data_IF_483366688079
#
_entry.id   IF_483366688079
#
_cell.length_a   1.000
_cell.length_b   1.000
_cell.length_c   1.000
_cell.angle_alpha   90.00
_cell.angle_beta   90.00
_cell.angle_gamma   90.00
#
_symmetry.space_group_name_H-M   'P 1'
#
loop_
_entity.id
_entity.type
_entity.pdbx_description
1 polymer ?
#
# COMPACT_ATOMS: atom_id res chain seq x y z
N UNK A 1 17.65 -19.71 -21.63
CA UNK A 1 17.96 -20.94 -20.84
C UNK A 1 16.85 -21.55 -19.92
N UNK A 2 15.85 -22.46 -20.14
CA UNK A 2 14.70 -22.53 -19.61
C UNK A 2 15.16 -23.29 -18.01
N UNK A 3 14.33 -22.11 -17.17
CA UNK A 3 15.05 -22.97 -15.85
C UNK A 3 14.15 -23.60 -14.67
N UNK A 4 13.98 -24.09 -13.96
CA UNK A 4 13.16 -24.91 -13.35
C UNK A 4 13.27 -23.86 -11.75
N UNK A 5 11.85 -23.86 -11.51
CA UNK A 5 11.78 -22.87 -10.31
C UNK A 5 10.85 -23.82 -9.47
N UNK A 6 11.52 -24.39 -8.14
CA UNK A 6 10.86 -25.10 -7.43
C UNK A 6 9.86 -23.74 -6.40
N UNK A 7 8.61 -24.29 -6.01
CA UNK A 7 8.09 -22.93 -5.54
C UNK A 7 7.41 -23.60 -3.95
N UNK A 8 7.69 -22.53 -3.04
CA UNK A 8 7.41 -22.77 -1.43
C UNK A 8 5.93 -22.47 -1.44
N UNK A 9 5.22 -23.27 -0.66
CA UNK A 9 3.84 -23.32 -0.05
C UNK A 9 3.71 -21.13 0.96
N UNK A 10 4.39 -20.76 0.88
CA UNK A 10 4.40 -19.55 1.48
C UNK A 10 4.43 -18.28 0.62
N UNK A 11 4.66 -18.84 -1.06
CA UNK A 11 4.17 -17.80 -2.48
C UNK A 11 3.14 -18.18 -2.55
N UNK A 12 2.77 -19.44 -2.13
CA UNK A 12 1.40 -19.63 -3.35
C UNK A 12 -0.07 -19.33 -2.06
N UNK A 13 0.33 -19.00 -0.89
CA UNK A 13 -0.38 -18.65 0.19
C UNK A 13 -0.33 -17.45 0.25
N UNK A 14 0.45 -16.27 -0.18
CA UNK A 14 0.68 -14.47 -0.62
C UNK A 14 0.15 -14.44 -1.86
N UNK A 15 0.91 -15.35 -2.93
CA UNK A 15 0.27 -14.84 -4.54
C UNK A 15 0.16 -15.92 -5.13
N UNK A 16 -1.77 -16.52 -5.04
CA UNK A 16 -1.98 -18.05 -5.65
C UNK A 16 -1.93 -18.09 -7.24
N UNK A 17 -1.31 -17.01 -7.99
CA UNK A 17 -1.36 -16.80 -9.36
C UNK A 17 0.19 -16.93 -9.53
N UNK A 18 1.47 -16.87 -8.55
CA UNK A 18 2.79 -17.17 -9.03
C UNK A 18 3.44 -17.94 -9.56
N UNK A 19 2.64 -18.90 -9.65
CA UNK A 19 2.41 -20.24 -10.79
C UNK A 19 3.32 -19.06 -12.34
N UNK A 20 2.15 -18.84 -12.56
CA UNK A 20 1.68 -17.48 -14.39
C UNK A 20 2.72 -16.73 -14.39
N UNK A 21 3.80 -16.75 -13.34
CA UNK A 21 4.42 -15.59 -13.51
C UNK A 21 6.27 -16.03 -13.66
N UNK A 22 6.02 -17.00 -14.35
CA UNK A 22 7.93 -17.81 -14.62
C UNK A 22 8.24 -17.47 -15.99
N UNK A 23 7.31 -16.88 -16.92
CA UNK A 23 7.10 -17.30 -18.63
C UNK A 23 7.54 -18.22 -19.45
N UNK A 24 7.92 -18.21 -19.80
CA UNK A 24 8.61 -19.77 -21.05
C UNK A 24 9.04 -20.99 -19.66
N UNK A 25 9.25 -20.79 -18.28
CA UNK A 25 10.25 -21.61 -17.51
C UNK A 25 9.64 -23.13 -17.21
N UNK A 26 10.31 -23.84 -16.15
CA UNK A 26 9.60 -24.54 -15.51
C UNK A 26 8.88 -24.53 -14.49
N UNK A 27 8.30 -24.91 -13.69
CA UNK A 27 7.75 -24.29 -12.34
C UNK A 27 7.32 -25.95 -11.53
N UNK A 28 7.73 -26.17 -10.96
CA UNK A 28 7.99 -27.36 -9.59
C UNK A 28 7.22 -27.22 -8.88
N UNK A 29 6.58 -27.68 -8.42
CA UNK A 29 5.66 -27.74 -7.22
C UNK A 29 5.97 -29.64 -6.31
N UNK A 30 6.90 -29.31 -5.78
CA UNK A 30 7.02 -30.77 -4.33
C UNK A 30 5.39 -30.83 -3.71
N UNK A 31 5.12 -32.27 -4.07
CA UNK A 31 4.27 -32.80 -3.09
C UNK A 31 3.73 -32.27 -1.54
N UNK A 32 4.28 -32.04 -1.17
CA UNK A 32 4.66 -31.31 0.25
C UNK A 32 3.97 -29.99 0.30
N UNK A 33 4.55 -29.31 -0.24
CA UNK A 33 3.81 -27.76 -1.43
C UNK A 33 2.32 -28.05 -1.14
N UNK A 34 1.63 -28.97 -1.66
CA UNK A 34 0.15 -29.76 -1.90
C UNK A 34 -0.82 -29.91 -0.61
N UNK A 35 0.16 -30.67 0.09
CA UNK A 35 -0.16 -31.25 1.03
C UNK A 35 -0.51 -30.05 2.28
N UNK A 36 0.20 -29.28 2.52
CA UNK A 36 0.07 -28.06 3.14
C UNK A 36 -0.83 -27.12 2.58
N UNK A 37 -1.10 -26.66 1.22
CA UNK A 37 -2.03 -26.07 1.12
C UNK A 37 -3.51 -26.73 1.23
N UNK A 38 -3.45 -27.76 1.25
CA UNK A 38 -4.43 -29.14 1.63
C UNK A 38 -5.25 -28.64 3.06
N UNK A 39 -3.97 -28.80 3.88
CA UNK A 39 -4.41 -28.38 5.20
C UNK A 39 -4.82 -26.86 5.31
N UNK A 40 -4.30 -25.90 4.63
CA UNK A 40 -4.99 -24.40 5.02
C UNK A 40 -5.64 -23.92 4.26
N UNK A 41 -6.76 -25.19 3.04
CA UNK A 41 -8.01 -24.75 2.21
C UNK A 41 -9.06 -24.27 3.51
N UNK A 42 -8.92 -25.26 4.74
CA UNK A 42 -9.69 -24.91 5.68
C UNK A 42 -10.18 -23.83 6.36
N UNK A 43 -8.87 -23.09 6.46
CA UNK A 43 -8.66 -22.10 7.29
C UNK A 43 -9.52 -20.71 6.96
N UNK A 44 -9.34 -19.57 7.53
CA UNK A 44 -10.39 -18.88 7.48
C UNK A 44 -9.57 -17.47 7.12
N UNK A 45 -10.25 -16.56 6.54
CA UNK A 45 -9.48 -15.45 5.79
C UNK A 45 -8.48 -15.47 4.64
N UNK A 46 -7.71 -15.05 4.93
CA UNK A 46 -7.19 -14.66 2.93
C UNK A 46 -6.36 -16.01 2.32
N UNK A 47 -5.50 -16.49 3.92
CA UNK A 47 -4.46 -17.57 3.93
C UNK A 47 -5.56 -18.58 3.24
N UNK A 48 -6.64 -19.17 3.76
CA UNK A 48 -7.59 -20.22 3.15
C UNK A 48 -7.90 -20.08 2.00
N UNK A 49 -8.51 -18.47 1.76
CA UNK A 49 -8.93 -18.34 0.23
C UNK A 49 -7.99 -18.27 -0.86
N UNK A 50 -6.72 -17.77 -0.38
CA UNK A 50 -5.18 -17.83 -1.59
C UNK A 50 -5.27 -19.46 -1.59
N UNK A 51 -4.82 -20.16 -0.62
CA UNK A 51 -4.73 -22.02 -0.60
C UNK A 51 -5.88 -22.31 -1.38
N UNK A 52 -7.19 -22.21 -1.37
CA UNK A 52 -8.72 -22.41 -2.17
C UNK A 52 -8.26 -22.20 -3.69
N UNK A 53 -7.54 -20.47 -4.19
CA UNK A 53 -7.56 -20.44 -5.24
C UNK A 53 -6.04 -21.08 -6.05
N UNK A 54 -5.13 -21.48 -5.00
CA UNK A 54 -4.20 -22.36 -5.66
C UNK A 54 -4.98 -23.46 -6.25
N UNK A 55 -5.09 -24.06 -5.39
CA UNK A 55 -5.70 -25.68 -5.60
C UNK A 55 -6.89 -25.36 -6.95
N UNK A 56 -7.34 -24.54 -6.70
CA UNK A 56 -8.43 -24.52 -7.91
C UNK A 56 -7.97 -24.28 -9.49
N UNK A 57 -6.76 -23.36 -9.46
CA UNK A 57 -5.75 -23.22 -10.58
C UNK A 57 -5.00 -24.50 -11.01
N UNK A 58 -4.46 -25.82 -10.10
CA UNK A 58 -4.13 -26.94 -10.27
C UNK A 58 -4.72 -27.86 -10.81
N UNK A 59 -6.62 -27.71 -10.27
CA UNK A 59 -7.17 -28.49 -11.09
C UNK A 59 -7.64 -28.30 -11.69
N UNK A 60 -8.01 -27.12 -12.24
CA UNK A 60 -7.75 -26.78 -13.75
C UNK A 60 -7.20 -27.13 -14.80
N UNK A 61 -5.25 -27.33 -14.26
CA UNK A 61 -4.40 -28.03 -15.54
C UNK A 61 -4.65 -29.12 -15.00
N UNK A 62 -4.53 -29.91 -14.21
CA UNK A 62 -5.07 -31.51 -13.97
C UNK A 62 -6.27 -31.75 -15.21
N UNK A 63 -7.16 -30.81 -15.40
CA UNK A 63 -8.27 -31.60 -16.35
C UNK A 63 -7.58 -31.32 -18.06
N UNK A 64 -6.49 -30.35 -18.42
CA UNK A 64 -5.74 -30.62 -19.19
C UNK A 64 -4.64 -31.29 -19.45
N UNK A 65 -4.01 -32.15 -18.28
CA UNK A 65 -2.95 -32.45 -18.57
C UNK A 65 -2.73 -33.97 -17.31
N UNK A 66 -1.82 -34.80 -17.61
CA UNK A 66 -0.74 -35.28 -16.25
C UNK A 66 -0.04 -34.01 -15.65
N UNK A 67 -0.08 -33.76 -14.72
CA UNK A 67 0.34 -33.23 -13.77
C UNK A 67 1.61 -33.21 -13.39
N UNK A 68 2.19 -35.01 -12.98
CA UNK A 68 3.36 -35.71 -13.08
C UNK A 68 3.95 -35.51 -14.09
N UNK A 69 3.76 -35.40 -15.28
CA UNK A 69 4.80 -35.31 -16.11
C UNK A 69 4.80 -33.81 -17.05
N UNK A 70 3.91 -32.97 -16.14
CA UNK A 70 4.02 -31.37 -16.34
C UNK A 70 2.64 -31.05 -17.60
N UNK A 71 1.96 -30.15 -17.30
CA UNK A 71 0.74 -29.43 -18.04
C UNK A 71 1.76 -27.75 -18.53
N UNK A 72 1.18 -27.80 -19.40
CA UNK A 72 1.55 -26.15 -20.70
C UNK A 72 0.58 -25.35 -19.69
N UNK A 73 1.13 -24.14 -19.13
CA UNK A 73 0.61 -22.90 -18.78
C UNK A 73 0.23 -22.12 -20.02
N UNK A 74 -0.97 -20.75 -19.88
CA UNK A 74 -1.06 -20.11 -21.00
C UNK A 74 0.38 -19.15 -21.29
N UNK A 75 0.70 -19.33 -20.47
CA UNK A 75 2.04 -18.13 -20.27
C UNK A 75 3.15 -18.83 -21.40
N UNK A 76 3.02 -19.99 -21.70
CA UNK A 76 4.04 -20.73 -21.98
C UNK A 76 5.22 -21.84 -21.38
N UNK A 77 4.50 -21.67 -20.18
CA UNK A 77 5.69 -22.06 -18.99
C UNK A 77 4.69 -23.51 -18.95
N UNK A 78 5.91 -24.80 -18.58
CA UNK A 78 5.27 -25.86 -17.93
C UNK A 78 5.24 -26.13 -16.37
N UNK A 79 4.13 -26.34 -15.97
CA UNK A 79 3.92 -27.03 -14.16
C UNK A 79 3.84 -27.90 -14.21
N UNK A 80 5.12 -28.78 -13.32
CA UNK A 80 5.13 -30.08 -12.69
C UNK A 80 4.70 -30.24 -11.60
N UNK A 81 3.98 -31.51 -10.93
CA UNK A 81 4.06 -31.73 -9.48
C UNK A 81 5.37 -32.83 -9.54
N UNK A 82 6.15 -32.46 -8.75
CA UNK A 82 7.18 -33.80 -8.08
C UNK A 82 6.73 -33.85 -6.85
N UNK A 83 7.02 -35.82 -6.75
CA UNK A 83 7.02 -36.61 -5.38
C UNK A 83 8.78 -36.22 -4.84
N UNK A 84 8.25 -36.43 -4.32
CA UNK A 84 9.23 -36.21 -3.06
C UNK A 84 10.77 -36.67 -3.36
N UNK A 85 11.00 -37.28 -4.66
CA UNK A 85 12.73 -37.13 -4.56
C UNK A 85 12.91 -38.55 -3.69
N UNK A 86 12.64 -39.65 -3.26
CA UNK A 86 12.83 -40.69 -2.77
C UNK A 86 14.22 -41.12 -2.62
N UNK A 87 15.05 -41.15 -3.90
CA UNK A 87 16.23 -41.71 -4.10
C UNK A 87 17.51 -40.74 -3.71
N UNK A 88 17.13 -39.44 -2.99
CA UNK A 88 18.04 -38.29 -2.97
C UNK A 88 18.19 -38.17 -1.38
N UNK A 89 19.43 -38.27 -1.26
CA UNK A 89 19.65 -38.36 0.56
C UNK A 89 20.24 -36.70 0.91
N UNK A 90 19.52 -36.15 1.81
CA UNK A 90 20.21 -35.14 2.73
C UNK A 90 21.32 -35.01 3.24
N UNK A 91 21.77 -34.18 3.80
CA UNK A 91 22.91 -34.04 4.84
C UNK A 91 22.01 -34.42 6.53
N UNK A 92 23.00 -34.98 6.98
CA UNK A 92 22.28 -35.39 8.31
C UNK A 92 21.79 -34.33 9.38
N UNK A 93 22.15 -33.23 8.75
CA UNK A 93 21.60 -31.69 9.86
C UNK A 93 20.06 -31.25 8.86
N UNK A 94 20.09 -31.58 7.88
CA UNK A 94 18.76 -31.21 7.67
C UNK A 94 17.56 -32.67 7.33
N UNK A 95 17.06 -33.57 8.66
CA UNK A 95 16.36 -34.40 8.86
C UNK A 95 14.76 -34.03 7.82
N UNK A 96 14.19 -34.89 7.58
CA UNK A 96 13.10 -35.14 6.50
C UNK A 96 11.77 -35.23 6.89
N UNK A 97 12.20 -35.27 8.23
CA UNK A 97 10.49 -34.84 8.99
C UNK A 97 9.96 -33.74 9.01
N UNK A 98 10.89 -32.38 8.40
CA UNK A 98 10.32 -31.21 8.53
C UNK A 98 10.12 -30.98 7.02
N UNK A 99 9.08 -30.15 6.79
CA UNK A 99 8.03 -29.91 5.30
C UNK A 99 9.44 -29.14 4.54
N UNK A 100 10.30 -28.14 5.35
CA UNK A 100 11.04 -27.41 4.57
C UNK A 100 12.05 -28.13 3.75
N UNK A 101 12.95 -29.21 4.77
CA UNK A 101 14.13 -30.15 4.11
C UNK A 101 13.56 -31.19 3.07
N UNK A 102 11.86 -31.33 2.90
CA UNK A 102 11.50 -31.96 1.56
C UNK A 102 11.66 -31.25 0.40
N UNK A 103 11.35 -29.50 0.64
CA UNK A 103 11.45 -29.04 -0.54
C UNK A 103 12.63 -28.83 -1.26
N UNK A 104 13.54 -28.68 -0.07
CA UNK A 104 15.44 -28.91 -0.34
C UNK A 104 15.08 -30.08 -1.08
N UNK A 105 14.92 -31.50 -0.73
CA UNK A 105 15.18 -32.34 -1.58
C UNK A 105 15.22 -32.58 -2.66
N UNK A 106 13.63 -32.11 -3.02
CA UNK A 106 13.35 -32.13 -4.46
C UNK A 106 13.86 -31.13 -5.09
N UNK A 107 14.78 -29.91 -4.51
CA UNK A 107 15.71 -29.26 -5.27
C UNK A 107 16.52 -29.82 -5.69
N UNK A 108 17.07 -30.74 -4.64
CA UNK A 108 18.44 -31.18 -4.83
C UNK A 108 18.15 -32.18 -6.40
N UNK A 109 17.42 -33.20 -6.33
CA UNK A 109 17.08 -34.03 -7.09
C UNK A 109 16.90 -33.46 -8.64
N UNK A 110 16.26 -32.61 -8.84
CA UNK A 110 15.50 -31.63 -9.73
C UNK A 110 17.15 -31.13 -10.17
N UNK A 111 17.58 -30.56 -9.38
CA UNK A 111 19.17 -30.26 -10.30
C UNK A 111 19.97 -31.64 -10.26
N UNK A 112 20.16 -32.54 -9.87
CA UNK A 112 20.59 -33.41 -11.01
C UNK A 112 20.39 -34.05 -12.04
N UNK A 113 18.89 -33.68 -12.39
CA UNK A 113 18.23 -34.34 -13.86
C UNK A 113 18.10 -32.94 -14.69
N UNK A 114 17.93 -31.90 -14.16
CA UNK A 114 17.44 -30.16 -14.78
C UNK A 114 18.05 -29.09 -14.26
N UNK A 115 19.18 -28.58 -14.88
CA UNK A 115 20.31 -27.54 -14.31
C UNK A 115 19.56 -25.82 -15.24
N UNK A 116 19.53 -25.06 -14.81
CA UNK A 116 19.69 -24.37 -13.49
C UNK A 116 18.16 -24.63 -12.83
N UNK A 117 18.12 -25.05 -11.70
CA UNK A 117 16.72 -24.80 -10.75
C UNK A 117 17.28 -23.82 -9.43
N UNK A 118 16.20 -23.18 -9.21
CA UNK A 118 15.87 -21.90 -8.31
C UNK A 118 15.00 -22.45 -7.35
N UNK A 119 14.75 -22.45 -6.03
CA UNK A 119 14.23 -22.33 -5.41
C UNK A 119 13.56 -20.88 -5.21
N UNK A 120 12.16 -20.94 -4.97
CA UNK A 120 11.28 -19.58 -4.62
C UNK A 120 10.44 -19.53 -3.33
N UNK A 121 11.18 -18.70 -2.07
CA UNK A 121 10.82 -19.29 -1.03
C UNK A 121 10.92 -17.62 -0.48
N UNK A 122 10.11 -17.00 0.38
CA UNK A 122 10.19 -16.30 1.28
C UNK A 122 10.97 -16.19 2.62
N UNK A 123 10.86 -17.61 2.68
CA UNK A 123 11.76 -18.05 4.37
C UNK A 123 12.72 -17.89 4.11
N UNK A 124 13.95 -16.64 5.00
CA UNK A 124 15.03 -16.64 5.08
C UNK A 124 15.99 -18.05 5.54
N UNK A 125 15.31 -18.52 6.62
CA UNK A 125 16.09 -19.96 6.96
C UNK A 125 15.79 -21.31 5.68
N UNK A 126 15.00 -21.29 5.36
CA UNK A 126 14.72 -22.22 3.79
C UNK A 126 15.70 -21.65 3.05
N UNK A 127 15.82 -20.26 2.56
CA UNK A 127 17.00 -19.59 1.58
C UNK A 127 18.32 -19.86 2.03
N UNK A 128 18.91 -20.01 3.48
CA UNK A 128 20.08 -20.22 3.64
C UNK A 128 20.45 -21.47 4.18
N UNK A 129 19.02 -22.71 3.83
CA UNK A 129 19.52 -23.58 4.20
C UNK A 129 20.04 -24.23 2.76
N UNK A 130 19.38 -23.85 1.35
CA UNK A 130 19.38 -24.11 -0.01
C UNK A 130 20.69 -23.84 -0.09
N UNK A 131 21.01 -22.50 0.03
CA UNK A 131 22.61 -22.04 0.48
C UNK A 131 23.97 -23.14 0.43
N UNK A 132 23.38 -23.81 1.70
CA UNK A 132 24.20 -25.40 1.99
C UNK A 132 24.17 -25.64 1.30
N UNK A 133 23.48 -26.49 0.57
CA UNK A 133 22.87 -27.27 -0.82
C UNK A 133 23.56 -26.73 -1.61
N UNK A 134 23.97 -25.73 -2.09
CA UNK A 134 24.35 -25.18 -3.17
C UNK A 134 23.20 -24.84 -4.30
N UNK A 135 21.92 -24.71 -3.78
CA UNK A 135 21.04 -24.35 -4.64
C UNK A 135 20.94 -23.16 -4.69
N UNK A 136 20.38 -22.23 -5.34
CA UNK A 136 20.05 -21.23 -5.89
C UNK A 136 18.54 -20.29 -5.57
N UNK A 137 18.86 -19.68 -4.65
CA UNK A 137 17.23 -19.41 -4.09
C UNK A 137 16.85 -18.15 -4.08
N UNK A 138 15.24 -17.27 -3.94
CA UNK A 138 15.41 -16.04 -4.57
C UNK A 138 14.09 -16.15 -4.01
N UNK A 139 13.79 -14.76 -3.50
CA UNK A 139 12.14 -14.37 -3.29
C UNK A 139 11.49 -14.49 -4.49
N UNK A 140 10.21 -14.42 -4.16
CA UNK A 140 9.04 -13.60 -5.42
C UNK A 140 8.89 -12.37 -5.28
N UNK A 141 9.85 -11.80 -6.37
CA UNK A 141 9.77 -10.19 -6.88
C UNK A 141 8.70 -9.92 -7.92
N UNK A 142 7.59 -10.22 -8.00
CA UNK A 142 6.60 -9.88 -8.75
C UNK A 142 5.81 -8.77 -8.41
N UNK A 143 5.56 -8.81 -7.29
CA UNK A 143 4.46 -7.49 -6.33
C UNK A 143 5.58 -6.86 -5.91
N UNK A 144 6.68 -7.52 -5.55
CA UNK A 144 7.96 -6.43 -5.04
C UNK A 144 7.80 -4.68 -5.70
N UNK A 145 7.87 -3.68 -4.98
CA UNK A 145 8.48 -2.52 -5.10
C UNK A 145 9.98 -2.79 -5.04
N UNK A 146 10.06 -1.34 -5.74
CA UNK A 146 12.04 -1.13 -5.41
C UNK A 146 12.21 -0.72 -3.87
N UNK A 147 13.51 -0.20 -3.44
CA UNK A 147 13.62 -0.63 -2.22
C UNK A 147 13.53 1.28 -2.09
N UNK A 148 13.10 1.75 -0.76
CA UNK A 148 12.53 2.85 -0.09
C UNK A 148 13.28 4.21 -0.96
N UNK A 149 14.66 4.10 -0.94
CA UNK A 149 15.08 5.14 -1.62
C UNK A 149 14.46 5.28 -3.22
N UNK A 150 14.68 4.51 -3.98
CA UNK A 150 14.12 4.34 -5.34
C UNK A 150 12.22 4.88 -5.07
N UNK A 151 11.59 4.59 -4.18
CA UNK A 151 10.18 4.61 -4.35
C UNK A 151 9.68 6.07 -5.08
N UNK A 152 8.68 6.15 -5.55
CA UNK A 152 7.87 7.07 -5.82
C UNK A 152 6.96 7.64 -4.61
N UNK A 153 8.05 9.10 -4.20
CA UNK A 153 7.62 10.09 -3.48
C UNK A 153 5.99 10.83 -3.32
N UNK A 154 5.88 11.03 -4.88
CA UNK A 154 4.54 11.89 -5.62
C UNK A 154 4.98 13.29 -5.24
N UNK A 155 6.68 13.62 -4.79
CA UNK A 155 7.03 15.20 -5.02
C UNK A 155 8.38 15.39 -5.21
N UNK A 156 8.73 16.69 -5.58
CA UNK A 156 10.38 16.80 -5.96
C UNK A 156 11.00 18.29 -5.95
N UNK A 157 11.97 18.48 -5.39
CA UNK A 157 12.57 19.93 -5.08
C UNK A 157 12.70 20.36 -6.67
N UNK A 158 12.74 21.37 -7.32
CA UNK A 158 13.22 22.05 -8.62
C UNK A 158 13.46 23.14 -8.38
N UNK A 159 14.60 23.59 -9.34
CA UNK A 159 15.06 24.64 -9.33
C UNK A 159 14.22 25.62 -10.56
N UNK A 160 14.36 26.96 -10.74
CA UNK A 160 14.08 27.79 -12.04
C UNK A 160 14.92 29.02 -11.86
N UNK A 161 15.45 29.62 -12.98
CA UNK A 161 15.61 31.34 -13.02
C UNK A 161 15.03 31.71 -12.06
N UNK A 162 15.72 32.92 -12.20
CA UNK A 162 14.57 33.83 -10.86
C UNK A 162 13.68 34.85 -11.49
N UNK A 163 13.56 35.16 -12.72
CA UNK A 163 12.56 35.70 -13.63
C UNK A 163 11.38 34.94 -13.68
N UNK A 164 11.56 33.59 -13.81
CA UNK A 164 10.27 32.41 -13.79
C UNK A 164 9.57 32.04 -12.53
N UNK A 165 10.88 32.40 -11.63
CA UNK A 165 10.48 31.90 -10.15
C UNK A 165 9.27 33.27 -9.92
N UNK A 166 9.65 34.58 -10.31
CA UNK A 166 8.54 35.55 -10.07
C UNK A 166 7.13 35.09 -10.94
N UNK A 167 7.31 35.17 -11.96
CA UNK A 167 5.93 34.66 -13.21
C UNK A 167 5.69 33.65 -12.56
N UNK A 168 5.89 32.75 -11.73
CA UNK A 168 5.27 31.22 -11.46
C UNK A 168 3.59 31.38 -11.19
N UNK A 169 3.59 31.82 -10.29
CA UNK A 169 1.96 32.30 -9.40
C UNK A 169 0.79 32.83 -10.33
N UNK A 170 1.24 33.43 -11.83
CA UNK A 170 0.49 33.63 -12.84
C UNK A 170 -0.17 33.31 -13.47
N UNK A 171 1.44 32.43 -14.27
CA UNK A 171 1.34 31.93 -15.73
C UNK A 171 2.21 30.05 -15.29
N UNK A 172 2.42 29.61 -14.64
CA UNK A 172 3.29 28.60 -14.15
C UNK A 172 4.52 28.60 -15.03
N UNK A 173 5.12 27.32 -14.72
CA UNK A 173 6.71 27.56 -15.14
C UNK A 173 6.59 26.08 -16.47
N UNK A 174 7.21 26.17 -17.51
CA UNK A 174 7.71 24.82 -18.31
C UNK A 174 7.96 24.21 -17.53
N UNK A 175 7.75 22.87 -17.77
CA UNK A 175 8.69 21.42 -17.78
C UNK A 175 10.36 21.60 -17.99
N UNK A 176 10.54 22.07 -18.92
CA UNK A 176 11.69 22.91 -19.85
C UNK A 176 12.09 23.35 -18.94
N UNK A 177 11.93 24.49 -18.25
CA UNK A 177 12.39 25.34 -17.89
C UNK A 177 13.19 25.13 -16.19
N UNK A 178 12.68 23.65 -15.70
CA UNK A 178 13.06 23.02 -14.22
C UNK A 178 14.35 22.55 -14.48
N UNK A 179 14.89 22.00 -13.97
CA UNK A 179 16.20 21.55 -13.39
C UNK A 179 16.47 21.18 -12.26
N UNK A 180 17.23 20.05 -11.54
CA UNK A 180 17.62 19.39 -10.48
C UNK A 180 19.06 19.83 -10.31
N UNK A 181 19.43 19.86 -8.82
CA UNK A 181 21.04 20.33 -8.70
C UNK A 181 21.68 18.91 -8.49
N UNK A 182 22.59 18.06 -9.32
CA UNK A 182 23.20 16.83 -8.72
C UNK A 182 24.29 17.31 -7.62
N UNK A 183 25.07 16.50 -7.31
CA UNK A 183 26.51 16.46 -6.16
C UNK A 183 27.37 17.53 -6.87
N UNK A 184 27.70 17.93 -7.71
CA UNK A 184 28.81 18.57 -8.56
C UNK A 184 28.46 20.17 -9.14
N UNK A 185 26.81 20.25 -8.75
CA UNK A 185 26.14 21.95 -9.37
C UNK A 185 25.71 21.63 -10.88
N UNK A 186 25.57 20.49 -11.60
CA UNK A 186 25.18 20.29 -12.39
C UNK A 186 23.97 20.35 -12.72
N UNK A 187 23.12 21.07 -14.04
CA UNK A 187 21.91 20.72 -13.88
C UNK A 187 21.56 19.54 -14.91
N UNK A 188 20.25 18.89 -14.42
CA UNK A 188 20.16 17.78 -14.79
C UNK A 188 18.36 18.36 -14.92
N UNK A 189 17.57 17.53 -16.11
CA UNK A 189 16.39 17.66 -16.24
C UNK A 189 15.82 17.17 -15.81
N UNK A 190 14.25 17.75 -14.55
CA UNK A 190 14.02 16.67 -13.71
C UNK A 190 12.56 15.39 -15.41
N UNK A 191 12.77 13.88 -14.76
CA UNK A 191 11.24 13.46 -15.08
C UNK A 191 10.39 13.47 -14.14
N UNK A 192 9.22 14.35 -14.35
CA UNK A 192 8.42 14.71 -13.49
C UNK A 192 7.03 14.09 -14.44
N UNK A 193 6.34 13.16 -13.58
CA UNK A 193 4.98 12.72 -13.60
C UNK A 193 3.83 13.62 -13.81
N UNK A 194 2.45 13.44 -14.01
CA UNK A 194 1.32 13.94 -13.89
C UNK A 194 0.76 13.80 -12.86
N UNK A 195 0.50 15.02 -11.89
CA UNK A 195 -0.08 15.16 -10.14
C UNK A 195 1.44 15.22 -9.53
N UNK A 196 2.48 15.11 -9.82
CA UNK A 196 3.69 15.31 -9.22
C UNK A 196 3.83 16.74 -8.26
N UNK A 197 3.54 16.67 -7.32
CA UNK A 197 3.88 18.12 -6.81
C UNK A 197 5.77 18.46 -6.64
N UNK A 198 5.77 19.85 -6.72
CA UNK A 198 7.18 20.72 -6.78
C UNK A 198 7.03 21.66 -5.41
N UNK A 199 7.95 21.56 -5.12
CA UNK A 199 8.61 22.61 -3.79
C UNK A 199 9.47 23.40 -5.04
N UNK A 200 9.51 24.19 -5.21
CA UNK A 200 9.99 25.27 -6.71
C UNK A 200 11.09 26.17 -6.05
N UNK A 201 12.10 26.29 -6.35
CA UNK A 201 13.17 27.64 -5.68
C UNK A 201 13.47 27.72 -6.71
N UNK A 202 14.09 29.28 -6.31
CA UNK A 202 14.82 29.93 -7.40
C UNK A 202 16.44 29.37 -7.17
N UNK A 203 17.37 29.76 -8.09
CA UNK A 203 18.67 29.20 -8.29
C UNK A 203 19.38 30.05 -7.96
N UNK A 204 19.09 31.67 -7.55
CA UNK A 204 19.87 32.81 -6.85
C UNK A 204 19.62 33.04 -5.33
N UNK A 205 18.22 32.25 -4.78
CA UNK A 205 17.50 32.42 -3.72
C UNK A 205 16.93 31.04 -3.18
N UNK A 206 18.00 30.49 -1.86
CA UNK A 206 17.68 29.15 -1.44
C UNK A 206 16.34 29.63 -0.07
N UNK A 207 16.13 31.34 0.14
CA UNK A 207 15.05 31.07 1.20
C UNK A 207 13.57 31.25 0.65
N UNK A 208 13.52 31.55 -1.08
CA UNK A 208 12.10 31.53 -1.12
C UNK A 208 11.79 30.62 -1.94
N UNK A 209 10.58 29.97 -1.44
CA UNK A 209 10.11 28.49 -1.99
C UNK A 209 8.78 28.67 -2.71
N UNK A 210 8.32 28.41 -3.77
CA UNK A 210 6.72 28.21 -4.51
C UNK A 210 6.75 26.80 -4.31
N UNK A 211 5.29 26.52 -3.93
CA UNK A 211 4.28 25.14 -4.01
C UNK A 211 3.29 25.16 -5.38
N UNK A 212 3.61 23.89 -5.94
CA UNK A 212 3.03 23.37 -7.43
C UNK A 212 2.68 22.29 -7.68
N UNK A 213 1.83 22.17 -8.90
CA UNK A 213 1.77 20.70 -9.42
C UNK A 213 1.98 20.70 -10.37
N UNK A 214 2.60 19.95 -11.00
CA UNK A 214 2.48 19.18 -12.53
C UNK A 214 1.32 18.84 -13.07
N UNK A 215 1.04 19.50 -14.27
CA UNK A 215 -0.22 19.82 -14.86
C UNK A 215 0.05 19.89 -16.21
N UNK A 216 -0.04 18.82 -16.81
CA UNK A 216 0.21 18.47 -18.70
C UNK A 216 2.14 18.90 -19.14
N UNK A 217 2.06 20.34 -19.59
CA UNK A 217 3.45 20.00 -19.66
C UNK A 217 4.22 21.09 -19.12
N UNK A 218 3.54 21.85 -17.55
CA UNK A 218 3.82 22.76 -16.58
C UNK A 218 3.81 22.25 -15.42
N UNK A 219 4.69 23.18 -14.25
CA UNK A 219 3.74 23.17 -12.95
C UNK A 219 2.97 24.43 -12.74
N UNK A 220 2.07 24.46 -11.86
CA UNK A 220 0.96 25.32 -11.69
C UNK A 220 0.82 25.91 -10.23
N UNK A 221 0.42 26.15 -9.89
CA UNK A 221 0.55 26.73 -8.23
C UNK A 221 -0.60 26.05 -7.83
N UNK A 222 -0.60 25.97 -6.10
CA UNK A 222 -1.62 25.04 -5.74
C UNK A 222 -2.98 25.95 -5.83
N UNK A 223 -4.49 25.40 -6.35
CA UNK A 223 -5.50 26.15 -6.03
C UNK A 223 -6.00 26.46 -4.68
N UNK A 224 -6.09 25.12 -3.63
CA UNK A 224 -6.41 25.66 -2.19
C UNK A 224 -5.58 25.85 -1.35
N UNK A 225 -4.15 26.68 -1.93
CA UNK A 225 -3.42 27.12 -0.99
C UNK A 225 -4.22 27.85 0.45
N UNK A 226 -5.15 28.53 -0.34
CA UNK A 226 -5.54 29.67 0.61
C UNK A 226 -7.11 28.85 1.81
N UNK A 227 -7.64 27.32 1.28
CA UNK A 227 -8.44 27.33 1.96
C UNK A 227 -8.10 26.75 3.27
N UNK A 228 -9.26 26.65 4.35
CA UNK A 228 -8.83 26.42 5.24
C UNK A 228 -10.17 25.59 6.05
N UNK A 229 -9.98 23.78 5.47
CA UNK A 229 -11.06 22.80 5.60
C UNK A 229 -10.92 22.84 6.91
N UNK A 230 -12.34 22.33 7.51
CA UNK A 230 -12.61 22.83 9.01
C UNK A 230 -11.43 23.14 9.77
N UNK A 231 -11.85 24.65 9.52
CA UNK A 231 -10.57 26.05 10.52
C UNK A 231 -9.40 25.15 10.07
N UNK A 232 -8.77 23.93 9.38
CA UNK A 232 -7.27 23.72 9.94
C UNK A 232 -6.31 24.30 8.79
N UNK A 233 -5.28 24.92 9.36
CA UNK A 233 -4.51 25.84 8.32
C UNK A 233 -3.00 24.58 7.91
N UNK A 234 -2.69 24.67 6.77
CA UNK A 234 -1.43 23.58 6.49
C UNK A 234 -0.11 24.44 7.09
N UNK A 235 0.82 23.39 7.94
CA UNK A 235 2.10 24.11 8.43
C UNK A 235 2.83 24.22 7.91
N UNK A 236 3.13 23.13 6.95
CA UNK A 236 4.55 22.69 6.10
C UNK A 236 4.04 22.06 4.82
N UNK A 237 4.93 22.00 3.77
CA UNK A 237 4.60 21.93 2.64
C UNK A 237 3.83 20.56 1.95
N UNK A 238 4.40 19.20 2.72
CA UNK A 238 3.27 18.23 2.68
C UNK A 238 2.19 18.31 3.22
N UNK A 239 1.87 18.96 4.07
CA UNK A 239 -0.02 19.43 4.18
C UNK A 239 -0.61 20.16 3.54
N UNK A 240 0.18 21.41 2.60
CA UNK A 240 -0.12 22.41 1.34
C UNK A 240 -0.46 20.92 0.18
N UNK A 241 0.42 20.21 -0.06
CA UNK A 241 0.18 19.48 -1.14
C UNK A 241 -1.32 18.10 -0.59
N UNK A 242 -0.97 17.75 0.40
CA UNK A 242 -2.24 16.92 1.24
C UNK A 242 -3.68 17.43 0.97
N UNK A 243 -3.43 18.56 1.11
CA UNK A 243 -4.94 19.84 1.44
C UNK A 243 -5.17 19.82 0.11
N UNK A 244 -4.18 20.58 -1.30
CA UNK A 244 -4.62 20.17 -2.38
C UNK A 244 -5.19 19.15 -3.10
N UNK A 245 -4.82 18.31 -2.63
CA UNK A 245 -5.28 16.54 -3.30
C UNK A 245 -6.58 16.35 -3.09
N UNK A 246 -6.74 16.56 -1.60
CA UNK A 246 -7.99 15.79 -0.35
C UNK A 246 -9.20 17.09 -1.08
N UNK A 247 -8.72 18.20 -1.32
CA UNK A 247 -10.20 19.41 -1.17
C UNK A 247 -10.37 19.02 -3.26
N UNK A 248 -9.46 18.92 -3.86
CA UNK A 248 -9.88 18.54 -5.18
C UNK A 248 -11.16 17.57 -5.38
N UNK A 249 -12.34 17.80 -6.41
CA UNK A 249 -13.15 17.12 -6.54
C UNK A 249 -12.82 15.30 -7.20
N UNK A 250 -14.02 14.59 -6.77
CA UNK A 250 -13.78 13.00 -6.76
C UNK A 250 -13.82 12.97 -8.01
N UNK A 251 -13.78 13.56 -9.15
CA UNK A 251 -13.74 13.27 -10.54
C UNK A 251 -12.19 13.74 -11.18
N UNK A 252 -11.59 14.85 -10.27
CA UNK A 252 -10.10 15.15 -10.55
C UNK A 252 -9.31 14.38 -9.69
N UNK A 253 -9.33 14.48 -8.68
CA UNK A 253 -8.43 13.16 -7.83
C UNK A 253 -9.29 11.91 -7.01
N UNK A 254 -9.86 11.01 -7.90
CA UNK A 254 -10.55 9.66 -6.78
C UNK A 254 -9.86 9.38 -6.44
N UNK A 255 -8.42 9.27 -6.81
CA UNK A 255 -7.42 8.51 -5.69
C UNK A 255 -6.65 9.25 -4.86
N UNK A 256 -6.13 9.29 -3.54
CA UNK A 256 -5.14 9.82 -3.18
C UNK A 256 -4.50 8.99 -2.25
N UNK A 257 -2.91 8.97 -2.41
CA UNK A 257 -2.06 7.90 -1.39
C UNK A 257 -1.26 8.84 -1.05
N UNK A 258 -1.41 8.53 0.38
CA UNK A 258 -0.38 9.20 1.67
C UNK A 258 0.61 8.68 2.43
N UNK A 259 1.70 8.51 2.34
CA UNK A 259 2.69 8.19 2.93
C UNK A 259 3.41 8.69 4.08
N UNK A 260 3.87 8.66 5.50
CA UNK A 260 4.73 9.39 5.91
C UNK A 260 4.59 8.90 7.57
N UNK A 261 5.22 9.30 8.32
CA UNK A 261 5.68 8.47 9.70
C UNK A 261 4.35 9.07 10.08
N UNK A 262 3.65 8.35 11.46
CA UNK A 262 2.97 8.93 12.42
C UNK A 262 3.63 9.98 12.90
N UNK A 263 2.29 10.66 13.38
CA UNK A 263 2.03 12.40 13.42
C UNK A 263 2.28 13.27 12.96
N UNK A 264 2.57 12.77 11.25
CA UNK A 264 2.58 13.91 10.05
C UNK A 264 0.79 14.22 9.99
N UNK A 265 -0.17 14.23 10.65
CA UNK A 265 -1.16 14.31 10.96
C UNK A 265 -2.26 13.91 9.45
N UNK A 266 -1.74 13.19 8.69
CA UNK A 266 -2.56 12.21 7.64
C UNK A 266 -3.84 11.96 7.49
N UNK A 267 -4.39 11.43 8.57
CA UNK A 267 -5.57 10.67 9.39
C UNK A 267 -6.32 12.80 9.47
N UNK A 268 -5.61 13.00 10.57
CA UNK A 268 -6.60 14.63 10.75
C UNK A 268 -7.00 15.45 9.91
N UNK A 269 -5.92 15.58 8.34
CA UNK A 269 -6.54 16.30 7.82
C UNK A 269 -7.26 15.91 6.66
N UNK A 270 -7.15 14.14 6.50
CA UNK A 270 -8.39 13.23 5.86
C UNK A 270 -9.86 13.78 6.15
N UNK A 271 -10.09 13.67 7.94
CA UNK A 271 -11.46 14.22 8.39
C UNK A 271 -11.32 15.19 8.64
N UNK A 272 -10.55 16.37 8.05
CA UNK A 272 -10.74 17.90 8.25
C UNK A 272 -11.88 17.79 6.87
N UNK A 273 -11.08 17.47 6.37
CA UNK A 273 -11.29 17.94 4.27
C UNK A 273 -12.50 17.08 4.59
N UNK A 274 -12.83 15.78 4.79
CA UNK A 274 -14.22 14.84 4.93
C UNK A 274 -15.02 15.94 5.19
N UNK A 275 -15.05 16.44 6.76
CA UNK A 275 -16.23 16.60 6.96
C UNK A 275 -16.21 17.92 6.80
N UNK A 276 -15.35 19.03 6.15
CA UNK A 276 -15.41 20.54 5.35
C UNK A 276 -16.69 19.70 3.82
N UNK A 277 -16.15 18.96 3.32
CA UNK A 277 -17.10 18.40 2.47
C UNK A 277 -18.51 18.13 2.63
N UNK A 278 -18.71 17.47 3.69
CA UNK A 278 -19.82 16.59 4.23
C UNK A 278 -20.68 17.57 5.18
N UNK A 279 -20.14 18.57 5.85
CA UNK A 279 -21.12 18.86 6.91
C UNK A 279 -21.41 20.24 6.10
N UNK A 280 -19.90 21.13 6.07
CA UNK A 280 -19.90 22.48 5.72
C UNK A 280 -20.23 23.13 4.25
N UNK A 281 -20.03 22.37 3.32
CA UNK A 281 -20.22 22.48 2.35
C UNK A 281 -20.93 21.00 1.19
N UNK A 282 -22.47 21.06 1.67
CA UNK A 282 -23.18 20.09 1.09
C UNK A 282 -23.21 20.62 -0.26
N UNK A 283 -21.98 20.34 -1.16
CA UNK A 283 -22.39 20.32 -2.78
C UNK A 283 -23.13 18.96 -2.91
N UNK A 284 -23.52 18.04 -2.18
CA UNK A 284 -23.95 16.81 -2.68
C UNK A 284 -22.80 16.33 -3.36
N UNK A 285 -21.50 16.32 -3.34
CA UNK A 285 -20.52 15.57 -4.03
C UNK A 285 -20.69 13.99 -3.07
N UNK A 286 -20.28 14.12 -1.44
CA UNK A 286 -20.34 12.90 -0.92
C UNK A 286 -21.49 13.09 -0.08
N UNK A 287 -21.96 11.25 -0.09
CA UNK A 287 -23.05 11.41 1.18
C UNK A 287 -22.91 10.86 2.82
N UNK A 288 -21.44 10.38 2.76
CA UNK A 288 -20.92 10.27 3.77
C UNK A 288 -19.03 10.02 3.48
N UNK A 289 -18.99 10.05 4.89
CA UNK A 289 -17.60 9.49 5.22
C UNK A 289 -17.45 8.13 5.68
N UNK A 290 -16.83 6.99 5.27
CA UNK A 290 -16.85 5.85 5.19
C UNK A 290 -15.12 5.62 5.79
N UNK A 291 -14.76 5.10 6.93
CA UNK A 291 -13.74 4.84 7.28
C UNK A 291 -13.60 3.39 7.43
N UNK A 292 -12.53 3.26 6.83
CA UNK A 292 -11.68 1.73 7.60
C UNK A 292 -10.46 1.53 7.82
N UNK A 293 -9.91 0.31 8.76
CA UNK A 293 -8.53 0.10 9.15
C UNK A 293 -8.53 -1.19 8.89
N UNK A 294 -7.26 -1.20 8.16
CA UNK A 294 -6.85 -2.72 8.54
C UNK A 294 -6.53 -3.69 10.04
N UNK A 295 -6.98 -4.38 9.71
CA UNK A 295 -6.04 -4.68 11.70
C UNK A 295 -5.20 -6.15 10.97
N UNK A 296 -4.22 -6.39 11.43
CA UNK A 296 -3.28 -7.67 11.18
C UNK A 296 -3.31 -8.84 12.17
N UNK A 297 -4.91 -8.07 13.53
CA UNK A 297 -5.33 -9.35 14.75
C UNK A 297 -6.66 -10.20 13.83
N UNK A 298 -7.50 -9.61 13.14
CA UNK A 298 -8.42 -10.00 12.90
C UNK A 298 -9.18 -10.00 11.29
N UNK A 299 -8.50 -10.13 10.46
CA UNK A 299 -8.14 -11.60 9.35
C UNK A 299 -9.10 -12.78 9.73
N UNK A 300 -8.84 -13.23 11.37
CA UNK A 300 -8.88 -14.08 11.71
C UNK A 300 -10.40 -14.07 12.42
N UNK A 301 -11.48 -15.01 12.16
CA UNK A 301 -12.89 -14.07 13.07
C UNK A 301 -13.33 -12.97 14.27
N UNK A 302 -13.54 -12.14 14.07
CA UNK A 302 -14.58 -11.06 14.53
C UNK A 302 -15.80 -11.50 15.32
N UNK A 303 -15.82 -13.19 15.08
CA UNK A 303 -16.90 -13.98 15.26
C UNK A 303 -16.13 -14.14 16.76
N UNK A 304 -15.26 -14.48 17.70
CA UNK A 304 -14.80 -15.09 18.99
C UNK A 304 -14.93 -13.95 19.65
N UNK A 305 -15.05 -12.20 19.35
CA UNK A 305 -14.96 -11.50 20.49
C UNK A 305 -16.29 -11.59 20.74
N UNK A 306 -16.77 -11.11 22.59
CA UNK A 306 -18.68 -10.96 22.68
C UNK A 306 -18.47 -9.13 22.33
N UNK A 307 -19.56 -9.09 22.16
CA UNK A 307 -20.44 -8.02 21.46
C UNK A 307 -21.28 -8.23 19.75
N UNK A 308 -21.56 -6.65 19.77
CA UNK A 308 -21.86 -6.56 18.98
C UNK A 308 -20.84 -6.61 17.74
N UNK A 309 -21.33 -5.98 16.47
CA UNK A 309 -20.12 -5.55 15.38
C UNK A 309 -19.80 -4.43 15.62
N UNK A 310 -20.24 -3.21 15.87
CA UNK A 310 -20.27 -2.22 16.35
C UNK A 310 -18.76 -1.73 17.19
N UNK A 311 -19.16 -2.92 18.83
CA UNK A 311 -18.65 -3.09 19.55
C UNK A 311 -16.66 -3.49 19.90
N UNK A 312 -17.19 -4.67 18.79
CA UNK A 312 -16.30 -5.43 17.84
C UNK A 312 -14.93 -4.14 17.65
N UNK A 313 -15.40 -3.39 16.67
CA UNK A 313 -14.42 -2.58 15.82
C UNK A 313 -14.57 -1.01 16.56
N UNK A 314 -15.00 -0.91 17.58
CA UNK A 314 -15.16 0.27 18.59
C UNK A 314 -13.53 0.52 19.10
N UNK A 315 -12.60 -0.63 19.41
CA UNK A 315 -11.45 -0.06 19.93
C UNK A 315 -10.17 0.09 18.75
N UNK A 316 -10.89 -0.64 17.69
CA UNK A 316 -9.95 -0.11 16.42
C UNK A 316 -9.69 1.65 15.66
N UNK A 317 -10.81 2.11 15.80
CA UNK A 317 -11.78 3.08 15.76
C UNK A 317 -11.18 4.47 16.66
N UNK A 318 -10.98 3.81 18.08
CA UNK A 318 -10.63 5.30 18.96
C UNK A 318 -9.54 6.07 18.23
N UNK A 319 -8.40 5.92 17.52
CA UNK A 319 -7.68 6.78 17.17
C UNK A 319 -8.44 7.62 16.06
N UNK A 320 -9.55 7.29 15.78
CA UNK A 320 -10.65 7.99 14.56
C UNK A 320 -11.21 9.03 15.51
N UNK A 321 -11.69 8.56 16.62
CA UNK A 321 -12.60 9.18 17.40
C UNK A 321 -11.82 10.21 17.77
N UNK A 322 -10.49 10.05 18.22
CA UNK A 322 -9.57 11.10 19.37
C UNK A 322 -9.18 12.09 18.15
N UNK A 323 -8.40 11.79 16.71
CA UNK A 323 -8.79 12.92 15.90
C UNK A 323 -10.09 13.94 15.86
N UNK A 324 -10.95 13.12 15.92
CA UNK A 324 -12.60 14.34 15.26
C UNK A 324 -13.01 14.87 17.05
N UNK A 325 -12.03 14.58 17.96
CA UNK A 325 -12.56 15.04 19.53
C UNK A 325 -11.42 16.65 19.37
N UNK A 326 -10.16 16.35 18.80
CA UNK A 326 -9.60 17.46 18.14
C UNK A 326 -9.99 18.49 17.26
N UNK A 327 -10.21 17.78 16.33
CA UNK A 327 -10.84 18.77 15.22
C UNK A 327 -12.32 19.68 15.66
N UNK A 328 -13.52 19.32 16.17
CA UNK A 328 -14.77 19.83 16.65
C UNK A 328 -13.63 20.53 17.69
N UNK A 329 -13.21 20.60 19.05
CA UNK A 329 -12.50 21.39 19.84
C UNK A 329 -11.63 21.75 19.39
N UNK A 330 -11.89 22.46 18.53
CA UNK A 330 -10.38 23.39 17.61
C UNK A 330 -11.34 24.23 17.01
N UNK A 331 -12.32 24.31 16.88
CA UNK A 331 -13.35 25.54 16.29
C UNK A 331 -13.54 26.86 17.22
N UNK A 332 -12.67 27.61 16.72
CA UNK A 332 -12.47 28.75 17.54
C UNK A 332 -13.91 29.53 18.10
N UNK A 333 -15.29 29.39 16.95
CA UNK A 333 -16.23 29.96 17.32
C UNK A 333 -17.16 28.87 18.52
N UNK A 334 -17.28 27.52 18.23
CA UNK A 334 -17.67 26.24 19.35
C UNK A 334 -16.71 25.67 20.44
N UNK A 335 -16.35 26.59 21.06
CA UNK A 335 -15.09 25.65 22.48
C UNK A 335 -15.91 24.90 23.06
N UNK A 336 -16.34 23.68 23.17
CA UNK A 336 -16.92 23.34 24.22
C UNK A 336 -16.59 22.84 25.31
N UNK A 337 -17.29 23.28 26.37
CA UNK A 337 -16.82 23.52 27.75
C UNK A 337 -16.79 22.60 28.68
N UNK A 338 -17.50 21.37 28.00
CA UNK A 338 -17.61 20.26 28.76
C UNK A 338 -17.54 19.39 27.51
N UNK A 339 -17.01 17.48 28.59
CA UNK A 339 -16.66 16.71 27.50
C UNK A 339 -17.82 16.12 27.22
N UNK A 340 -18.62 16.30 27.88
CA UNK A 340 -19.89 16.10 27.62
C UNK A 340 -21.11 15.86 25.95
N UNK A 341 -20.65 17.68 26.29
CA UNK A 341 -21.21 18.36 25.10
C UNK A 341 -20.50 18.07 23.74
N UNK A 342 -19.44 17.91 23.23
CA UNK A 342 -17.97 17.13 22.49
C UNK A 342 -18.46 15.80 22.37
N UNK A 343 -18.67 14.94 23.04
CA UNK A 343 -18.88 13.89 22.68
C UNK A 343 -20.64 13.34 22.08
N UNK A 344 -21.68 14.27 23.21
CA UNK A 344 -22.90 14.13 22.52
C UNK A 344 -22.64 14.80 20.75
N UNK A 345 -22.01 15.69 20.37
CA UNK A 345 -21.59 16.30 19.02
C UNK A 345 -20.68 14.54 18.14
N UNK A 346 -20.17 14.36 18.85
CA UNK A 346 -19.47 12.94 18.17
C UNK A 346 -20.78 12.04 17.94
N UNK A 347 -21.57 12.12 18.90
CA UNK A 347 -22.61 10.88 18.98
C UNK A 347 -23.36 11.32 17.58
N UNK A 348 -24.26 12.56 17.94
CA UNK A 348 -25.03 13.01 16.87
C UNK A 348 -24.32 12.94 14.89
N UNK A 349 -23.31 13.13 15.01
CA UNK A 349 -22.67 12.55 13.86
C UNK A 349 -22.49 11.66 13.23
N UNK A 350 -21.57 10.58 14.00
CA UNK A 350 -22.42 9.08 13.69
C UNK A 350 -23.35 8.56 13.28
N UNK A 351 -24.90 8.62 14.50
CA UNK A 351 -25.94 8.96 14.82
C UNK A 351 -26.55 9.19 13.29
N UNK A 352 -26.48 10.37 12.74
CA UNK A 352 -26.70 10.99 11.21
C UNK A 352 -26.66 9.98 9.85
N UNK A 353 -25.44 8.97 10.42
CA UNK A 353 -24.56 8.45 9.19
C UNK A 353 -23.64 9.16 8.01
N UNK A 354 -23.17 10.37 8.98
CA UNK A 354 -22.57 11.21 8.01
C UNK A 354 -20.74 10.44 8.23
N UNK A 355 -20.54 9.95 9.41
CA UNK A 355 -19.17 9.43 9.81
C UNK A 355 -19.78 7.65 9.59
N UNK A 356 -19.43 7.07 9.05
CA UNK A 356 -19.57 5.70 9.26
C UNK A 356 -17.83 4.92 9.13
N UNK A 357 -17.53 3.63 10.23
CA UNK A 357 -16.84 3.25 10.05
C UNK A 357 -17.42 1.16 9.93
N UNK A 358 -16.13 0.67 9.64
CA UNK A 358 -16.30 -0.53 8.27
C UNK A 358 -15.09 -1.09 8.96
N UNK A 359 -15.44 -2.94 9.23
CA UNK A 359 -14.39 -3.66 8.90
C UNK A 359 -13.67 -3.92 7.75
N UNK A 360 -12.58 -4.16 6.82
CA UNK A 360 -11.76 -4.46 5.89
C UNK A 360 -13.17 -5.54 5.33
N UNK A 361 -13.13 -6.57 5.64
CA UNK A 361 -14.00 -7.60 4.81
C UNK A 361 -15.17 -7.27 4.59
N UNK A 362 -15.96 -6.32 5.29
CA UNK A 362 -17.42 -5.22 4.81
C UNK A 362 -17.33 -4.79 3.96
N UNK A 363 -16.27 -4.80 2.95
CA UNK A 363 -16.32 -3.47 1.86
C UNK A 363 -15.43 -4.30 0.79
N UNK A 364 -15.09 -5.66 1.18
CA UNK A 364 -15.21 -6.54 0.08
C UNK A 364 -16.41 -7.08 -0.48
N UNK A 365 -16.45 -6.52 -2.00
CA UNK A 365 -17.86 -6.71 -2.56
C UNK A 365 -18.62 -5.97 -3.24
N UNK A 366 -18.31 -4.85 -2.34
CA UNK A 366 -19.23 -3.87 -2.39
C UNK A 366 -18.96 -2.71 -3.57
N UNK A 367 -19.68 -1.82 -4.14
CA UNK A 367 -19.22 -0.40 -4.88
C UNK A 367 -19.96 0.58 -3.93
N UNK A 368 -19.31 1.58 -4.35
CA UNK A 368 -19.05 2.83 -3.49
C UNK A 368 -19.70 3.80 -4.40
N UNK A 369 -20.39 5.08 -4.21
CA UNK A 369 -20.77 6.08 -4.98
C UNK A 369 -21.16 7.16 -3.75
N UNK A 370 -20.65 8.18 -3.70
CA UNK A 370 -20.26 9.44 -4.05
C UNK A 370 -20.08 9.02 -2.21
N UNK A 371 -18.67 8.73 -2.29
CA UNK A 371 -18.03 8.13 -0.83
C UNK A 371 -17.17 9.11 -0.74
N UNK A 372 -16.73 9.63 0.76
CA UNK A 372 -15.45 10.05 0.85
C UNK A 372 -15.16 8.89 1.63
N UNK A 373 -13.74 8.02 1.20
CA UNK A 373 -13.44 6.81 1.60
C UNK A 373 -11.91 6.77 2.48
N UNK A 374 -11.92 6.92 3.25
CA UNK A 374 -10.55 7.11 4.05
C UNK A 374 -10.19 5.32 4.45
N UNK A 375 -9.07 5.10 4.46
CA UNK A 375 -8.08 3.91 4.88
C UNK A 375 -7.19 4.28 5.12
N UNK A 376 -7.42 3.86 6.51
CA UNK A 376 -6.08 4.34 7.60
C UNK A 376 -5.25 3.27 7.88
N UNK A 377 -3.92 3.00 7.88
CA UNK A 377 -2.76 2.17 8.05
C UNK A 377 -2.93 1.22 6.67
N UNK A 378 -3.12 1.72 5.67
CA UNK A 378 -3.22 0.41 4.34
C UNK A 378 -2.21 0.01 4.29
N UNK A 379 -0.64 0.49 4.94
CA UNK A 379 0.53 -0.54 4.49
C UNK A 379 -0.10 -2.28 5.04
N UNK A 380 -0.61 -2.04 5.93
CA UNK A 380 -1.26 -3.55 6.66
C UNK A 380 -2.36 -3.75 5.23
N UNK A 381 -2.84 -3.56 4.24
CA UNK A 381 -3.77 -4.35 2.68
C UNK A 381 -2.16 -5.08 2.15
N UNK A 382 -2.66 -6.43 1.62
CA UNK A 382 -2.37 -6.84 0.23
C UNK A 382 -2.41 -6.01 -0.79
N UNK A 383 -1.06 -6.07 -2.15
CA UNK A 383 -1.59 -5.79 -3.15
C UNK A 383 -3.06 -5.58 -3.52
N UNK A 384 -3.41 -7.09 -3.54
CA UNK A 384 -4.52 -7.64 -3.94
C UNK A 384 -5.96 -6.73 -3.67
N UNK A 385 -5.76 -6.31 -2.11
CA UNK A 385 -6.90 -5.92 -1.30
C UNK A 385 -6.97 -4.86 -1.44
N UNK A 386 -6.35 -3.72 -1.47
CA UNK A 386 -5.50 -2.38 -2.38
C UNK A 386 -6.49 -2.19 -3.95
N UNK A 387 -5.71 -3.24 -4.76
CA UNK A 387 -6.72 -3.09 -6.06
C UNK A 387 -7.92 -3.54 -6.05
N UNK A 388 -8.45 -4.70 -4.95
CA UNK A 388 -10.16 -5.13 -5.13
C UNK A 388 -10.99 -3.49 -4.92
N UNK A 389 -10.19 -2.65 -4.07
CA UNK A 389 -11.11 -1.71 -3.31
C UNK A 389 -10.84 -0.52 -4.36
N UNK A 390 -9.80 -0.09 -5.27
CA UNK A 390 -9.45 0.62 -6.20
C UNK A 390 -10.42 0.80 -7.10
N UNK A 391 -10.73 -0.51 -8.05
CA UNK A 391 -11.71 -1.13 -8.91
C UNK A 391 -12.47 -1.34 -8.49
N UNK A 392 -13.29 -0.92 -7.34
CA UNK A 392 -14.90 -0.59 -7.24
C UNK A 392 -14.94 0.77 -6.65
N UNK A 393 -14.29 1.63 -7.12
CA UNK A 393 -14.90 3.20 -6.97
C UNK A 393 -15.74 2.88 -8.12
N UNK A 394 -16.99 3.76 -7.55
CA UNK A 394 -17.81 4.10 -8.41
C UNK A 394 -17.57 5.65 -8.20
N UNK A 395 -19.16 5.95 -9.14
CA UNK A 395 -19.21 7.79 -9.62
C UNK A 395 -19.19 8.31 -8.89
N UNK A 396 -18.15 9.53 -8.49
CA UNK A 396 -18.11 10.58 -7.12
C UNK A 396 -18.01 10.23 -6.03
N UNK A 397 -16.82 8.91 -6.23
CA UNK A 397 -16.09 8.12 -4.86
C UNK A 397 -15.08 8.60 -4.39
N UNK A 398 -14.25 9.51 -3.69
CA UNK A 398 -12.69 9.65 -3.64
C UNK A 398 -12.37 8.05 -2.77
N UNK A 399 -10.92 7.61 -2.71
CA UNK A 399 -10.29 7.39 -1.74
C UNK A 399 -9.19 7.43 -1.82
N UNK A 400 -8.82 7.49 -0.51
CA UNK A 400 -7.67 7.92 0.23
C UNK A 400 -6.87 6.71 1.05
N UNK A 401 -6.06 6.75 0.63
CA UNK A 401 -5.15 5.78 1.13
C UNK A 401 -4.46 6.22 1.96
N UNK A 402 -4.25 6.03 3.28
CA UNK A 402 -3.50 6.54 4.25
C UNK A 402 -2.32 5.42 5.00
N UNK A 403 -1.00 5.47 5.43
CA UNK A 403 -0.15 4.99 6.10
C UNK A 403 1.15 5.00 6.09
N UNK A 404 1.86 4.31 6.77
CA UNK A 404 3.06 4.43 6.83
C UNK A 404 4.03 2.84 6.71
N UNK A 405 4.76 3.16 5.49
CA UNK A 405 5.18 1.62 4.77
C UNK A 405 6.54 0.88 5.66
N UNK A 406 6.66 1.64 7.13
CA UNK A 406 8.19 0.93 7.75
C UNK A 406 7.35 0.69 9.19
N UNK A 407 5.82 0.77 9.42
CA UNK A 407 5.00 0.47 10.21
C UNK A 407 3.67 -0.62 10.05
N UNK A 408 4.70 -1.59 9.90
CA UNK A 408 3.84 -2.56 9.13
C UNK A 408 3.43 -4.06 10.30
N UNK A 409 2.47 -4.04 10.63
CA UNK A 409 1.83 -4.83 11.88
C UNK A 409 2.12 -6.24 11.35
N UNK A 410 1.29 -6.28 10.20
CA UNK A 410 1.03 -7.64 9.13
C UNK A 410 1.86 -8.71 8.76
N UNK A 411 1.93 -10.03 9.69
CA UNK A 411 2.85 -11.00 8.97
C UNK A 411 2.92 -11.57 7.62
N UNK A 412 4.11 -11.23 7.14
CA UNK A 412 4.08 -11.57 5.04
C UNK A 412 4.14 -10.22 4.64
N UNK A 413 3.95 -9.15 4.99
CA UNK A 413 4.15 -8.09 4.49
C UNK A 413 5.17 -7.43 4.73
N UNK A 414 5.86 -6.23 3.71
CA UNK A 414 7.37 -5.60 3.92
C UNK A 414 7.44 -4.70 3.52
N UNK A 415 7.97 -3.72 3.61
CA UNK A 415 8.27 -2.02 2.77
C UNK A 415 7.72 -2.12 1.69
N UNK A 416 8.49 -3.85 1.08
CA UNK A 416 8.28 -3.27 -0.84
C UNK A 416 7.37 -4.33 -1.40
N UNK A 417 6.18 -5.25 -0.29
CA UNK A 417 5.46 -6.13 -0.70
C UNK A 417 3.84 -5.13 -0.13
N UNK A 418 3.95 -4.37 0.76
CA UNK A 418 2.58 -3.74 1.24
C UNK A 418 1.77 -3.58 0.35
N UNK A 419 0.37 -3.18 0.31
CA UNK A 419 -0.31 -2.58 -0.02
C UNK A 419 -0.12 -1.06 -0.94
N UNK A 420 -0.15 -0.28 0.29
CA UNK A 420 0.37 0.98 0.05
C UNK A 420 0.96 1.41 -1.07
N UNK A 421 2.44 0.67 -0.66
CA UNK A 421 3.64 0.44 -1.60
C UNK A 421 3.42 0.25 -3.00
N UNK A 422 2.89 -0.90 -3.31
CA UNK A 422 2.42 -1.49 -4.54
C UNK A 422 1.73 -0.08 -5.12
N UNK A 423 0.34 0.21 -4.56
CA UNK A 423 -0.47 1.27 -5.18
C UNK A 423 -0.10 2.43 -5.36
N UNK A 424 0.77 2.97 -4.37
CA UNK A 424 1.94 4.38 -4.73
C UNK A 424 2.39 3.77 -6.17
N UNK A 425 3.41 2.80 -6.75
CA UNK A 425 4.46 2.61 -8.25
C UNK A 425 3.25 2.34 -8.75
N UNK A 426 2.25 1.67 -8.88
CA UNK A 426 1.69 1.45 -10.27
C UNK A 426 0.45 1.84 -10.40
N UNK A 427 0.44 3.29 -9.71
CA UNK A 427 -0.73 4.28 -9.81
C UNK A 427 0.43 6.00 -10.33
N UNK A 428 1.86 4.94 -10.15
CA UNK A 428 2.50 6.72 -10.34
C UNK A 428 2.49 7.06 -11.95
N UNK A 429 2.12 8.32 -12.22
CA UNK A 429 1.74 9.43 -13.97
C UNK A 429 0.32 8.88 -14.03
N UNK A 430 -0.89 8.22 -12.97
CA UNK A 430 -2.13 8.20 -13.41
C UNK A 430 -2.75 9.81 -12.69
N UNK A 431 -3.66 10.46 -14.44
CA UNK A 431 -4.05 11.58 -14.45
C UNK A 431 -5.28 11.23 -12.99
N UNK A 432 -5.54 10.56 -12.18
CA UNK A 432 -6.56 10.20 -11.60
C UNK A 432 -5.99 10.14 -10.09
N UNK A 433 -4.71 9.73 -10.03
CA UNK A 433 -3.90 9.74 -8.77
C UNK A 433 -3.26 11.11 -7.94
N UNK A 434 -3.26 11.23 -7.00
CA UNK A 434 -2.03 12.15 -6.38
C UNK A 434 -1.39 11.70 -5.29
N UNK A 435 -0.41 11.94 -4.94
CA UNK A 435 0.41 11.15 -4.13
C UNK A 435 1.31 12.11 -3.44
N UNK A 436 1.62 12.26 -1.80
CA UNK A 436 2.76 12.24 -1.38
C UNK A 436 2.92 11.75 -0.07
N UNK A 437 4.39 11.73 -0.05
CA UNK A 437 5.11 11.11 1.08
C UNK A 437 5.52 12.35 2.12
N UNK A 438 4.72 11.98 3.14
CA UNK A 438 5.67 13.35 3.98
C UNK A 438 6.95 13.29 4.81
N UNK A 439 7.94 14.02 4.53
CA UNK A 439 9.26 14.17 5.31
C UNK A 439 9.34 13.97 6.41
N UNK A 440 10.53 13.36 7.37
CA UNK A 440 10.49 13.28 8.44
C UNK A 440 10.62 14.43 9.03
N UNK A 441 11.13 15.69 8.14
CA UNK A 441 11.07 17.05 9.10
C UNK A 441 9.25 17.39 9.54
N UNK A 442 7.99 17.10 8.81
CA UNK A 442 7.05 17.40 8.15
C UNK A 442 6.26 16.72 9.60
N UNK A 443 7.04 16.06 10.55
CA UNK A 443 6.34 15.26 11.75
C UNK A 443 6.08 16.42 12.82
N UNK A 444 4.91 16.73 13.39
CA UNK A 444 4.24 17.72 14.24
C UNK A 444 3.95 16.77 15.59
N UNK A 445 5.10 16.12 16.08
CA UNK A 445 5.07 15.46 17.47
C UNK A 445 5.86 16.17 18.70
N UNK A 446 5.62 16.08 19.74
CA UNK A 446 6.24 16.33 20.59
C UNK A 446 7.95 16.29 20.50
N UNK A 447 8.93 17.10 21.38
CA UNK A 447 10.69 17.01 21.05
C UNK A 447 10.87 15.73 21.62
N UNK A 448 10.12 15.13 23.01
CA UNK A 448 10.74 13.92 23.28
C UNK A 448 10.05 12.59 22.25
N UNK A 449 9.39 12.90 21.82
CA UNK A 449 8.73 11.91 20.67
C UNK A 449 10.17 12.05 19.34
N UNK A 450 9.81 13.21 19.13
CA UNK A 450 11.24 13.34 18.07
C UNK A 450 12.89 12.75 18.30
N UNK A 451 12.71 13.06 19.81
CA UNK A 451 14.32 12.73 19.95
C UNK A 451 14.22 11.14 20.12
N UNK A 452 13.22 10.69 21.05
CA UNK A 452 12.80 9.38 20.62
C UNK A 452 13.36 8.04 19.39
N UNK A 453 12.39 9.16 18.49
CA UNK A 453 12.73 8.64 16.82
C UNK A 453 14.10 8.32 16.22
N UNK A 454 14.65 9.42 16.62
CA UNK A 454 16.24 9.47 16.72
C UNK A 454 16.90 8.13 17.10
N UNK A 455 16.30 8.08 18.02
CA UNK A 455 17.83 7.57 19.01
C UNK A 455 17.42 5.58 19.54
N UNK A 456 16.31 5.53 19.02
CA UNK A 456 15.82 3.99 19.39
C UNK A 456 14.98 3.63 17.89
#
# INVERSE_FOLDING_TARGET
MIKSYVIDTNILIQAPYACQCFEENRVILPLVVLEELDGLKKAEGEKGANARRAIRFLEKLRLKGDLLKGVQMENGGILRVEANCVNVELPESLPEDKPDNRILKVCKGIREEEKPVVLVTKDLVLRLKAQILGIEAQDFSTEQVIEEEGQYSGRQICYVAEDKFKEFKKKGVHLKELYLSDEDGNKIQPELTENEFIILKADQSVKKTHLGRVEGKKVVSLEFRKSQPYGIKPRNAGQYFLQEALMKSAEKAPLVIVKGMAGTAKTFYSLAVGLEKVLNNPTGEYRRILICRPNAQFDQDIGFLPGDEQEKISPLMRPIVDNLEQLIDSDEEERYQDEQELQGKIEEIFARGLIQTEAMNFIRGRSFVKTYLIIDEAQNMTPNQVKGIITRAGKGTKIVLLGDPNQIDRPFLDERTNGLSYASEYMKGSPLCYQITMSTEECERSELAMDAIRRL
#
